data_IF_218762957778
#
_entry.id   IF_218762957778
#
_cell.length_a   1.000
_cell.length_b   1.000
_cell.length_c   1.000
_cell.angle_alpha   90.00
_cell.angle_beta   90.00
_cell.angle_gamma   90.00
#
_symmetry.space_group_name_H-M   'P 1'
#
loop_
_entity.id
_entity.type
_entity.pdbx_description
1 polymer ?
#
# COMPACT_ATOMS: atom_id res chain seq x y z
N UNK A 1 1.22 1.54 7.19
CA UNK A 1 1.52 1.43 5.43
C UNK A 1 1.88 3.10 5.23
N UNK A 2 0.58 4.60 5.91
CA UNK A 2 0.72 4.91 5.47
C UNK A 2 2.21 6.52 5.78
N UNK A 3 2.91 5.71 7.03
CA UNK A 3 4.07 6.60 7.23
C UNK A 3 5.27 6.07 6.57
N UNK A 4 4.93 4.56 5.96
CA UNK A 4 5.67 4.13 5.07
C UNK A 4 5.42 4.65 3.67
N UNK A 5 4.35 4.61 2.76
CA UNK A 5 4.29 4.91 1.86
C UNK A 5 4.63 6.69 1.79
N UNK A 6 4.70 7.67 2.63
CA UNK A 6 5.21 8.87 2.59
C UNK A 6 6.71 9.20 2.80
N UNK A 7 7.52 8.34 3.83
CA UNK A 7 8.94 7.73 3.65
C UNK A 7 9.27 7.72 2.20
N UNK A 8 8.78 6.49 1.51
CA UNK A 8 8.78 6.58 0.29
C UNK A 8 9.05 7.53 -0.68
N UNK A 9 7.91 8.29 -0.81
CA UNK A 9 7.32 9.06 -1.38
C UNK A 9 8.31 10.50 -1.63
N UNK A 10 8.94 10.60 0.52
CA UNK A 10 9.86 11.77 0.39
C UNK A 10 11.07 11.61 0.04
N UNK A 11 11.74 9.94 -0.79
CA UNK A 11 13.07 9.76 -0.14
C UNK A 11 13.20 9.42 -1.84
N UNK A 12 11.83 9.14 -2.61
CA UNK A 12 12.16 8.33 -4.08
C UNK A 12 10.94 9.27 -4.61
N UNK A 13 10.44 10.47 -5.32
CA UNK A 13 9.39 11.11 -5.83
C UNK A 13 9.37 10.42 -7.14
N UNK A 14 8.37 10.37 -7.28
CA UNK A 14 7.34 10.07 -8.47
C UNK A 14 7.23 8.17 -8.28
N UNK A 15 7.90 7.72 -7.85
CA UNK A 15 7.78 6.38 -7.17
C UNK A 15 6.74 5.78 -6.70
N UNK A 16 5.81 4.67 -6.47
CA UNK A 16 5.25 4.28 -5.97
C UNK A 16 5.08 3.32 -5.28
N UNK A 17 4.78 3.02 -3.48
CA UNK A 17 5.20 1.75 -2.92
C UNK A 17 3.52 0.60 -2.95
N UNK A 18 3.82 -0.22 -3.46
CA UNK A 18 3.15 -0.74 -3.55
C UNK A 18 3.23 -2.37 -2.34
N UNK A 19 2.00 -2.59 -1.74
CA UNK A 19 1.74 -3.30 -1.01
C UNK A 19 1.11 -4.92 -1.33
N UNK A 20 2.28 -5.36 -1.63
CA UNK A 20 1.80 -7.02 -2.31
C UNK A 20 0.43 -7.87 -1.21
N UNK A 21 1.28 -8.95 -0.53
CA UNK A 21 0.82 -9.51 0.60
C UNK A 21 1.43 -9.86 1.96
N UNK A 22 0.63 -10.49 2.60
CA UNK A 22 0.71 -10.64 4.23
C UNK A 22 2.07 -12.22 3.56
N UNK A 23 2.96 -11.73 4.92
CA UNK A 23 4.28 -12.96 4.54
C UNK A 23 4.59 -12.83 5.83
N UNK A 24 5.25 -13.82 5.96
CA UNK A 24 6.32 -13.82 7.31
C UNK A 24 5.89 -13.08 8.11
N UNK A 25 4.64 -13.05 9.08
CA UNK A 25 3.85 -12.11 10.32
C UNK A 25 4.15 -10.84 10.06
N UNK A 26 3.85 -9.89 8.78
CA UNK A 26 3.87 -8.64 8.12
C UNK A 26 3.60 -8.55 6.99
N UNK A 27 4.06 -7.80 6.41
CA UNK A 27 3.55 -7.29 4.95
C UNK A 27 4.77 -7.20 3.77
N UNK A 28 4.78 -7.73 2.57
CA UNK A 28 5.67 -7.76 1.75
C UNK A 28 5.12 -6.26 0.67
N UNK A 29 6.74 -5.59 0.71
CA UNK A 29 6.14 -4.45 -0.08
C UNK A 29 7.38 -4.21 -1.48
N UNK A 30 7.14 -3.85 -2.20
CA UNK A 30 7.48 -3.14 -3.31
C UNK A 30 7.80 -1.80 -4.14
N UNK A 31 8.77 -0.93 -3.94
CA UNK A 31 8.57 0.17 -4.98
C UNK A 31 8.92 0.38 -6.54
N UNK A 32 8.18 0.60 -7.11
CA UNK A 32 7.86 1.02 -8.46
C UNK A 32 8.92 1.55 -9.10
N UNK A 33 9.80 0.75 -10.24
CA UNK A 33 10.63 1.28 -10.60
C UNK A 33 12.52 0.66 -9.66
N UNK A 34 11.64 -0.06 -9.09
CA UNK A 34 13.01 -0.12 -8.35
C UNK A 34 13.30 -2.40 -8.21
N UNK A 35 14.23 -2.69 -9.13
CA UNK A 35 14.42 -4.03 -9.53
C UNK A 35 14.92 -4.79 -8.08
N UNK A 36 15.58 -4.46 -7.21
CA UNK A 36 16.49 -4.32 -5.90
C UNK A 36 16.34 -3.49 -4.71
N UNK A 37 16.20 -3.53 -3.67
CA UNK A 37 16.35 -2.46 -2.93
C UNK A 37 17.61 -2.65 -1.64
N UNK A 38 18.33 -1.52 -2.33
CA UNK A 38 19.50 -1.86 -1.37
C UNK A 38 19.77 -1.52 0.27
N UNK A 39 20.66 -2.05 0.92
CA UNK A 39 20.61 -2.01 2.32
C UNK A 39 20.72 -0.01 2.65
N UNK A 40 21.33 0.56 1.46
CA UNK A 40 21.21 1.82 2.37
C UNK A 40 19.86 2.20 1.97
N UNK A 41 19.31 2.16 1.21
CA UNK A 41 17.86 2.68 0.85
C UNK A 41 17.13 2.15 2.06
N UNK A 42 17.56 1.23 2.10
CA UNK A 42 16.27 0.62 3.24
C UNK A 42 16.65 0.89 4.64
N UNK A 43 17.83 1.45 5.04
CA UNK A 43 18.22 2.35 6.02
C UNK A 43 17.86 4.15 5.61
N UNK A 44 17.96 4.36 5.09
CA UNK A 44 17.02 5.71 4.69
C UNK A 44 16.01 5.77 5.02
N UNK A 45 15.28 4.59 4.38
CA UNK A 45 13.42 4.55 4.45
C UNK A 45 13.27 4.41 5.92
N UNK A 46 13.74 3.46 6.95
CA UNK A 46 13.74 3.28 7.96
C UNK A 46 13.71 4.23 9.20
N UNK A 47 15.01 5.55 8.74
CA UNK A 47 15.43 6.52 9.32
C UNK A 47 14.11 7.28 9.18
N UNK A 48 14.25 7.57 8.35
CA UNK A 48 12.95 8.68 7.56
C UNK A 48 11.47 8.52 8.03
N UNK A 49 10.86 7.01 8.00
CA UNK A 49 9.86 6.90 9.36
C UNK A 49 10.14 7.14 10.67
N UNK A 50 10.95 7.10 11.32
CA UNK A 50 11.49 7.24 12.82
C UNK A 50 10.98 8.74 12.62
N UNK A 51 12.13 9.34 11.91
CA UNK A 51 11.62 10.95 11.90
C UNK A 51 10.48 11.52 11.94
N UNK A 52 9.29 10.66 11.05
CA UNK A 52 7.75 11.15 10.53
C UNK A 52 7.18 10.62 11.86
N UNK A 53 7.42 9.62 12.61
CA UNK A 53 6.60 9.32 13.87
C UNK A 53 7.29 10.21 15.06
N UNK A 54 8.56 10.55 15.17
CA UNK A 54 9.14 11.28 16.02
C UNK A 54 8.55 12.96 15.84
N UNK A 55 7.78 13.01 14.68
CA UNK A 55 6.97 14.72 14.49
C UNK A 55 5.94 14.89 14.60
N UNK A 56 5.15 13.61 15.20
CA UNK A 56 3.74 13.17 15.72
C UNK A 56 2.61 14.02 14.64
N UNK A 57 2.87 13.66 13.45
CA UNK A 57 2.24 14.64 12.49
C UNK A 57 0.79 14.06 11.87
N UNK A 58 -0.37 15.21 12.34
CA UNK A 58 -1.62 14.33 11.92
C UNK A 58 -1.84 13.93 10.91
N UNK A 59 -3.40 12.74 10.97
CA UNK A 59 -3.53 12.18 10.23
C UNK A 59 -4.76 12.59 10.37
N UNK A 60 -5.09 13.50 9.04
CA UNK A 60 -6.51 13.87 9.05
C UNK A 60 -7.43 13.43 7.95
N UNK A 61 -8.84 12.84 8.60
CA UNK A 61 -9.59 12.11 8.00
C UNK A 61 -10.80 12.89 7.56
N UNK A 62 -11.10 13.09 6.24
CA UNK A 62 -11.76 13.82 5.33
C UNK A 62 -12.62 13.35 4.30
N UNK A 63 -14.17 13.48 4.04
CA UNK A 63 -14.88 12.95 3.78
C UNK A 63 -15.53 13.64 2.75
N UNK A 64 -14.70 13.64 1.54
CA UNK A 64 -15.02 14.06 0.30
C UNK A 64 -15.86 13.76 -0.64
N UNK A 65 -17.09 14.32 -1.60
CA UNK A 65 -17.91 13.94 -2.75
C UNK A 65 -16.86 13.01 -3.60
N UNK A 66 -17.60 11.59 -4.20
CA UNK A 66 -16.39 11.22 -4.98
C UNK A 66 -15.79 11.49 -6.56
N UNK A 67 -16.56 12.46 -6.72
CA UNK A 67 -15.81 13.21 -8.23
C UNK A 67 -15.16 14.16 -8.00
N UNK A 68 -14.98 15.00 -6.47
CA UNK A 68 -13.81 15.77 -5.90
C UNK A 68 -12.88 15.24 -5.55
N UNK A 69 -12.88 13.51 -5.25
CA UNK A 69 -11.63 12.51 -5.44
C UNK A 69 -11.27 11.77 -6.53
N UNK A 70 -12.06 12.02 -7.14
CA UNK A 70 -11.35 11.13 -8.66
C UNK A 70 -10.59 12.78 -9.48
N UNK A 71 -11.07 13.98 -9.37
CA UNK A 71 -10.17 14.68 -9.57
C UNK A 71 -9.11 15.02 -9.04
N UNK A 72 -8.79 15.08 -7.56
CA UNK A 72 -7.97 14.86 -7.12
C UNK A 72 -7.04 13.58 -7.28
N UNK A 73 -7.21 12.69 -7.66
CA UNK A 73 -5.88 11.62 -7.70
C UNK A 73 -5.68 11.67 -9.48
N UNK A 74 -6.71 11.77 -10.22
CA UNK A 74 -6.38 12.22 -11.12
C UNK A 74 -5.57 13.38 -11.71
N UNK A 75 -5.34 14.52 -10.81
CA UNK A 75 -4.45 15.18 -10.55
C UNK A 75 -2.68 14.44 -10.30
N UNK A 76 -2.56 13.85 -9.35
CA UNK A 76 -1.78 12.82 -8.12
C UNK A 76 -1.55 11.88 -9.30
N UNK A 77 -2.26 11.61 -10.67
CA UNK A 77 -1.73 10.42 -11.50
C UNK A 77 -2.01 9.21 -11.31
N UNK A 78 -2.40 9.01 -9.74
CA UNK A 78 -3.06 7.68 -8.92
C UNK A 78 -4.20 6.77 -10.13
N UNK A 79 -3.80 6.42 -11.23
CA UNK A 79 -4.85 6.00 -12.20
C UNK A 79 -6.10 4.67 -11.63
N UNK A 80 -5.39 3.92 -10.60
CA UNK A 80 -6.08 2.95 -10.07
C UNK A 80 -6.67 3.37 -9.33
N UNK A 81 -6.71 4.91 -8.27
CA UNK A 81 -7.73 5.33 -7.80
C UNK A 81 -9.07 5.85 -8.17
N UNK A 82 -8.36 6.48 -9.32
CA UNK A 82 -9.57 6.52 -10.08
C UNK A 82 -10.73 5.86 -10.63
N UNK A 83 -10.30 4.51 -11.36
CA UNK A 83 -10.73 3.51 -11.73
C UNK A 83 -11.34 2.91 -10.39
N UNK A 84 -10.84 2.81 -9.79
CA UNK A 84 -11.90 2.23 -8.09
C UNK A 84 -12.83 2.82 -8.40
N UNK A 85 -12.99 4.69 -7.73
CA UNK A 85 -13.91 5.22 -7.30
C UNK A 85 -15.06 5.53 -8.85
N UNK A 86 -14.78 5.47 -10.21
CA UNK A 86 -15.53 5.60 -10.88
C UNK A 86 -16.42 4.53 -11.06
N UNK A 87 -15.53 3.11 -10.42
CA UNK A 87 -16.46 1.93 -10.96
C UNK A 87 -17.48 1.66 -9.03
N UNK A 88 -17.07 2.48 -8.55
CA UNK A 88 -17.82 2.39 -7.07
C UNK A 88 -18.98 3.32 -6.98
N UNK A 89 -20.30 2.66 -7.00
CA UNK A 89 -21.84 3.72 -6.91
C UNK A 89 -21.81 4.54 -5.46
N UNK A 90 -20.45 5.14 -4.88
CA UNK A 90 -20.68 5.46 -3.49
C UNK A 90 -20.83 7.05 -4.00
N UNK A 91 -21.70 7.80 -3.66
CA UNK A 91 -21.34 10.10 -3.86
C UNK A 91 -19.97 10.61 -2.71
N UNK A 92 -19.92 9.59 -1.75
CA UNK A 92 -19.05 9.75 -0.44
C UNK A 92 -18.21 9.07 -0.62
N UNK A 93 -16.13 9.30 -0.68
CA UNK A 93 -15.72 9.04 -0.18
C UNK A 93 -14.81 9.12 0.89
N UNK A 94 -13.96 8.23 1.63
CA UNK A 94 -13.42 9.41 3.01
C UNK A 94 -12.11 8.90 2.50
N UNK A 95 -11.00 9.92 2.49
CA UNK A 95 -9.98 10.14 2.88
C UNK A 95 -9.01 10.14 3.87
N UNK A 96 -7.55 9.99 3.83
CA UNK A 96 -6.77 10.56 4.64
C UNK A 96 -5.50 11.02 4.28
N UNK A 97 -5.50 12.49 4.83
CA UNK A 97 -4.24 13.57 4.84
C UNK A 97 -3.27 13.39 5.36
N UNK A 98 -1.94 13.24 5.51
CA UNK A 98 -0.82 13.54 6.63
C UNK A 98 0.36 14.15 5.59
N UNK A 99 0.41 15.16 6.30
CA UNK A 99 1.28 16.71 5.50
C UNK A 99 0.75 16.83 3.83
N UNK A 100 1.29 16.53 2.86
CA UNK A 100 1.31 16.87 1.17
C UNK A 100 0.36 15.59 0.60
N UNK A 101 0.87 14.37 1.37
CA UNK A 101 0.21 12.65 1.07
C UNK A 101 -0.78 12.53 1.32
N UNK A 102 -1.98 12.25 0.76
CA UNK A 102 -3.13 11.98 0.36
C UNK A 102 -3.70 10.37 0.40
N UNK A 103 -4.22 9.75 0.96
CA UNK A 103 -3.90 8.38 0.82
C UNK A 103 -6.21 7.68 1.00
N UNK A 104 -5.99 6.86 0.27
CA UNK A 104 -7.54 6.34 0.75
C UNK A 104 -7.27 4.68 1.09
N UNK A 105 -7.94 4.79 2.26
CA UNK A 105 -8.07 3.18 3.57
C UNK A 105 -9.57 3.07 3.41
N UNK A 106 -9.75 1.73 3.83
CA UNK A 106 -10.80 0.97 4.04
C UNK A 106 -11.11 1.45 5.65
N UNK A 107 -10.22 1.54 6.36
CA UNK A 107 -10.32 1.79 8.01
C UNK A 107 -10.25 2.43 8.67
N UNK A 108 -10.72 2.91 9.54
CA UNK A 108 -10.01 3.96 10.70
C UNK A 108 -8.48 3.75 10.81
N UNK A 109 -7.76 5.17 10.72
CA UNK A 109 -6.04 5.09 10.87
C UNK A 109 -6.23 5.64 12.16
N UNK A 110 -4.90 5.61 12.73
CA UNK A 110 -4.46 6.43 14.12
C UNK A 110 -4.24 8.28 14.10
N UNK A 111 -5.07 8.73 14.64
CA UNK A 111 -4.84 10.39 14.97
C UNK A 111 -3.41 11.02 14.38
N UNK A 112 -2.51 10.32 14.55
CA UNK A 112 -1.52 10.88 14.24
C UNK A 112 -0.20 9.74 14.02
N UNK A 113 0.67 10.03 13.84
CA UNK A 113 2.17 9.22 13.71
C UNK A 113 2.79 8.70 14.70
N UNK A 114 2.63 9.54 15.41
CA UNK A 114 3.41 9.17 16.95
C UNK A 114 2.78 8.20 17.39
N UNK A 115 1.42 7.54 17.05
CA UNK A 115 1.07 6.34 17.48
C UNK A 115 1.68 5.04 17.29
N UNK A 116 2.68 5.37 15.63
CA UNK A 116 3.10 3.85 15.40
C UNK A 116 4.79 4.03 15.33
N UNK A 117 4.98 3.98 16.85
CA UNK A 117 6.72 4.06 17.36
C UNK A 117 6.88 2.57 17.11
N UNK A 118 6.37 1.32 17.20
CA UNK A 118 6.76 0.19 17.23
C UNK A 118 6.67 -0.26 15.12
N UNK A 119 8.08 -0.46 14.59
CA UNK A 119 7.67 -1.09 13.25
C UNK A 119 9.14 -1.59 13.18
N UNK A 120 9.43 -2.64 12.19
CA UNK A 120 10.64 -2.76 11.49
C UNK A 120 10.52 -3.50 10.25
N UNK A 121 11.71 -2.54 9.13
CA UNK A 121 11.71 -2.58 8.08
C UNK A 121 13.17 -3.78 7.71
N UNK A 122 13.00 -5.15 7.04
CA UNK A 122 14.05 -6.09 6.63
C UNK A 122 13.73 -6.03 4.97
N UNK A 123 14.97 -6.20 4.36
CA UNK A 123 14.79 -6.80 3.12
C UNK A 123 14.53 -8.21 3.22
N UNK A 124 13.46 -8.14 2.20
CA UNK A 124 12.75 -9.52 1.80
C UNK A 124 12.96 -9.75 0.21
N UNK A 125 13.38 -10.43 -0.55
CA UNK A 125 13.62 -10.89 -1.64
C UNK A 125 14.26 -9.32 -2.57
N UNK A 126 13.47 -8.78 -3.71
CA UNK A 126 13.64 -7.92 -4.18
C UNK A 126 13.45 -6.30 -3.47
N UNK A 127 12.52 -6.86 -2.19
CA UNK A 127 11.41 -5.66 -1.69
C UNK A 127 11.86 -5.60 -0.35
N UNK A 128 10.46 -5.12 0.38
CA UNK A 128 10.35 -4.59 1.56
C UNK A 128 9.30 -5.43 2.75
N UNK A 129 10.10 -6.08 3.61
CA UNK A 129 9.26 -6.47 5.00
C UNK A 129 9.09 -5.94 5.78
N UNK A 130 7.46 -5.59 6.00
CA UNK A 130 7.19 -4.21 7.02
C UNK A 130 6.57 -5.55 8.53
N UNK A 131 7.51 -5.06 9.04
CA UNK A 131 7.16 -5.98 10.66
C UNK A 131 6.21 -5.26 11.36
N UNK A 132 5.08 -5.62 12.15
CA UNK A 132 4.05 -4.81 12.73
C UNK A 132 3.86 -5.09 13.88
N UNK A 133 3.42 -5.06 14.84
CA UNK A 133 3.78 -5.18 16.14
C UNK A 133 2.31 -6.58 16.10
N UNK A 134 2.90 -7.35 17.41
CA UNK A 134 2.43 -8.58 17.50
C UNK A 134 0.88 -8.64 17.82
N UNK A 135 -0.14 -9.06 17.47
CA UNK A 135 -1.51 -9.28 17.80
C UNK A 135 -1.83 -8.93 19.46
N UNK A 136 -1.31 -10.26 20.00
CA UNK A 136 -1.37 -11.04 21.35
C UNK A 136 -0.68 -9.55 22.51
N UNK A 137 0.75 -9.30 21.76
CA UNK A 137 1.54 -8.44 22.57
C UNK A 137 1.75 -7.11 21.79
N UNK A 138 1.03 -5.82 21.66
CA UNK A 138 1.77 -4.97 20.74
C UNK A 138 3.25 -4.03 21.48
N UNK A 139 3.64 -4.57 22.49
CA UNK A 139 4.98 -3.79 22.58
C UNK A 139 5.97 -4.55 22.15
N UNK A 140 5.98 -5.75 21.35
CA UNK A 140 7.44 -6.51 20.70
C UNK A 140 6.57 -6.30 18.98
N UNK A 141 7.55 -6.66 18.14
CA UNK A 141 7.59 -7.22 17.06
C UNK A 141 7.33 -8.68 16.76
N UNK A 142 6.46 -9.10 15.97
CA UNK A 142 7.15 -10.64 15.46
C UNK A 142 7.72 -10.92 14.61
N UNK A 143 8.14 -12.00 15.51
CA UNK A 143 9.49 -12.72 14.57
C UNK A 143 9.20 -13.03 13.15
N UNK A 144 9.94 -12.69 12.24
CA UNK A 144 9.99 -12.90 11.06
C UNK A 144 10.48 -13.95 10.81
N UNK A 145 9.80 -15.25 10.26
CA UNK A 145 10.03 -16.26 9.61
C UNK A 145 9.71 -16.49 8.09
N UNK A 146 11.06 -16.46 7.46
CA UNK A 146 10.88 -16.91 5.87
C UNK A 146 10.26 -17.57 5.80
N UNK A 147 8.87 -17.23 4.78
CA UNK A 147 8.18 -18.54 4.00
C UNK A 147 8.26 -18.75 2.46
N UNK A 148 9.61 -19.24 1.91
CA UNK A 148 9.83 -19.14 0.72
C UNK A 148 8.76 -19.74 -0.31
N UNK A 149 8.17 -20.57 0.01
CA UNK A 149 7.11 -21.38 -0.86
C UNK A 149 5.92 -20.79 -1.23
N UNK A 150 5.75 -19.62 0.29
CA UNK A 150 4.06 -19.15 0.48
C UNK A 150 4.91 -17.62 -0.52
N UNK A 151 5.83 -17.50 -0.64
CA UNK A 151 6.32 -16.44 -1.28
C UNK A 151 6.08 -16.67 -2.79
N UNK A 152 6.66 -17.94 -3.31
CA UNK A 152 6.81 -18.41 -4.36
C UNK A 152 5.18 -18.16 -5.34
N UNK A 153 4.47 -18.48 -4.66
CA UNK A 153 3.45 -19.08 -4.93
C UNK A 153 2.17 -17.62 -5.04
N UNK A 154 2.46 -16.47 -3.97
CA UNK A 154 1.79 -15.55 -4.14
C UNK A 154 2.50 -14.81 -5.67
N UNK A 155 3.68 -15.12 -5.82
CA UNK A 155 4.45 -14.21 -6.73
C UNK A 155 4.33 -14.55 -8.23
N UNK A 156 4.01 -15.76 -8.41
CA UNK A 156 3.07 -16.61 -9.24
C UNK A 156 1.85 -16.11 -9.62
N UNK A 157 0.38 -15.65 -8.73
CA UNK A 157 -0.26 -15.32 -8.72
C UNK A 157 -0.49 -13.99 -8.91
N UNK A 158 0.51 -12.89 -8.66
CA UNK A 158 0.65 -11.57 -8.92
C UNK A 158 1.38 -11.41 -10.51
N UNK A 159 2.10 -12.42 -10.88
CA UNK A 159 2.24 -12.36 -12.34
C UNK A 159 0.76 -12.71 -13.45
N UNK A 160 0.19 -13.62 -12.82
CA UNK A 160 -1.37 -13.87 -13.20
C UNK A 160 -2.27 -13.02 -13.61
N UNK A 161 -2.89 -11.85 -12.38
CA UNK A 161 -3.70 -10.43 -12.16
C UNK A 161 -2.91 -10.08 -13.08
N UNK A 162 -1.42 -9.41 -13.10
CA UNK A 162 -0.74 -8.36 -14.14
C UNK A 162 -0.97 -8.97 -15.51
N UNK A 163 -1.11 -10.05 -15.85
CA UNK A 163 -1.25 -10.51 -17.33
C UNK A 163 -2.87 -10.53 -17.87
N UNK A 164 -3.70 -10.45 -16.78
CA UNK A 164 -5.00 -10.65 -17.19
C UNK A 164 -5.76 -8.99 -16.71
N UNK A 165 -4.82 -8.09 -16.51
CA UNK A 165 -5.32 -6.16 -15.97
C UNK A 165 -6.15 -6.54 -15.25
N UNK A 166 -6.00 -7.47 -14.18
CA UNK A 166 -7.05 -7.51 -12.95
C UNK A 166 -6.43 -6.95 -11.56
N UNK A 167 -4.84 -6.49 -11.38
CA UNK A 167 -4.30 -6.12 -10.65
C UNK A 167 -4.49 -5.90 -9.47
N UNK A 168 -5.71 -4.85 -9.57
CA UNK A 168 -6.46 -3.54 -9.10
C UNK A 168 -7.66 -4.12 -8.37
N UNK A 169 -8.18 -3.60 -7.61
CA UNK A 169 -9.62 -3.67 -8.03
C UNK A 169 -10.13 -2.49 -8.90
N UNK A 170 -10.18 -1.47 -9.04
CA UNK A 170 -10.36 -1.09 -10.01
C UNK A 170 -10.12 -1.69 -11.58
N UNK A 171 -9.18 -1.78 -11.53
CA UNK A 171 -9.02 -3.00 -13.05
C UNK A 171 -9.69 -4.16 -12.73
N UNK A 172 -9.71 -4.73 -12.13
CA UNK A 172 -11.14 -5.77 -11.90
C UNK A 172 -12.34 -5.48 -12.20
N UNK A 173 -13.02 -4.12 -11.67
CA UNK A 173 -14.02 -3.81 -11.68
C UNK A 173 -14.42 -3.11 -12.81
N UNK A 174 -13.12 -2.63 -13.63
CA UNK A 174 -13.52 -2.28 -14.95
C UNK A 174 -13.30 -3.33 -15.48
N UNK A 175 -13.01 -4.39 -15.70
CA UNK A 175 -13.11 -5.55 -16.93
C UNK A 175 -14.21 -6.26 -16.39
N UNK A 176 -14.72 -6.20 -15.45
CA UNK A 176 -16.51 -6.55 -15.13
C UNK A 176 -17.33 -6.01 -15.72
N UNK A 177 -16.91 -4.25 -15.47
CA UNK A 177 -18.16 -3.55 -16.42
C UNK A 177 -17.81 -4.08 -17.65
N UNK A 178 -16.68 -3.99 -18.37
CA UNK A 178 -16.59 -4.34 -20.09
C UNK A 178 -16.97 -5.52 -20.42
N UNK A 179 -17.40 -6.61 -19.48
CA UNK A 179 -18.41 -7.60 -19.66
C UNK A 179 -17.35 -9.07 -19.89
N UNK A 180 -16.16 -8.69 -19.64
CA UNK A 180 -15.27 -9.74 -19.14
C UNK A 180 -15.10 -10.57 -17.89
N UNK A 181 -16.27 -10.44 -17.20
CA UNK A 181 -16.09 -10.70 -15.79
C UNK A 181 -16.60 -12.65 -16.14
N UNK A 182 -17.14 -12.82 -17.07
CA UNK A 182 -17.54 -14.81 -17.27
C UNK A 182 -15.80 -15.20 -17.65
N UNK A 183 -14.92 -14.43 -18.42
CA UNK A 183 -14.00 -15.10 -19.05
C UNK A 183 -12.99 -15.03 -17.55
N UNK A 184 -13.21 -14.61 -16.73
CA UNK A 184 -12.12 -14.13 -15.40
C UNK A 184 -12.83 -15.76 -14.53
N UNK A 185 -14.14 -16.03 -14.71
CA UNK A 185 -14.41 -17.09 -13.67
C UNK A 185 -14.25 -18.48 -14.69
N UNK A 186 -14.15 -18.95 -15.97
CA UNK A 186 -13.73 -19.50 -16.00
C UNK A 186 -11.62 -19.65 -15.66
N UNK A 187 -11.17 -18.89 -16.01
CA UNK A 187 -9.65 -18.96 -15.76
C UNK A 187 -9.47 -19.65 -14.25
N UNK A 188 -10.11 -18.87 -12.87
CA UNK A 188 -9.90 -19.00 -11.90
C UNK A 188 -10.21 -20.36 -11.60
#
# INVERSE_FOLDING_TARGET
>A
FFVLQKAVSDLFPGQKLHIKHSVAKGFYCEIEGMEDITPDQLRAIDERMRELVAQDIPIIRQRLLSAEAVQLYTKLGMEDKVALLETRPHLYVTLYTMADLSGYFYGALAPTTGYVPLFGLHKYYKGIHLSVPCRTNPSRLENMVPQHKMFDVFSEYTRWVDVLGVATIGGLNTRILEGGGGDLIKIA
#
